data_IF_441426789467
#
_entry.id   IF_441426789467
#
_cell.length_a   1.000
_cell.length_b   1.000
_cell.length_c   1.000
_cell.angle_alpha   90.00
_cell.angle_beta   90.00
_cell.angle_gamma   90.00
#
_symmetry.space_group_name_H-M   'P 1'
#
loop_
_entity.id
_entity.type
_entity.pdbx_description
1 polymer ?
#
# COMPACT_ATOMS: atom_id res chain seq x y z
N UNK A 1 16.30 2.89 -17.44
CA UNK A 1 16.65 4.05 -16.37
C UNK A 1 16.52 3.54 -14.68
N UNK A 2 17.85 3.39 -14.04
CA UNK A 2 17.35 2.75 -12.67
C UNK A 2 17.01 4.21 -12.11
N UNK A 3 15.58 3.47 -11.54
CA UNK A 3 14.70 4.31 -11.00
C UNK A 3 15.20 4.98 -9.52
N UNK A 4 16.24 3.83 -9.09
CA UNK A 4 17.16 4.06 -7.86
C UNK A 4 18.37 5.72 -7.69
N UNK A 5 18.55 6.36 -9.39
CA UNK A 5 19.24 7.21 -9.21
C UNK A 5 18.33 8.85 -9.24
N UNK A 6 17.03 8.63 -8.72
CA UNK A 6 15.92 10.00 -8.80
C UNK A 6 16.10 10.80 -7.39
N UNK A 7 17.34 11.56 -7.79
CA UNK A 7 16.40 12.47 -6.36
C UNK A 7 15.68 12.61 -6.47
N UNK A 8 14.62 12.81 -5.07
CA UNK A 8 13.41 13.21 -5.12
C UNK A 8 13.72 14.54 -4.76
N UNK A 9 13.07 15.30 -5.92
CA UNK A 9 12.32 16.18 -5.88
C UNK A 9 11.02 16.80 -4.56
N UNK A 10 11.26 17.84 -3.64
CA UNK A 10 10.15 18.09 -2.37
C UNK A 10 8.94 18.02 -2.76
N UNK A 11 8.60 18.11 -4.56
CA UNK A 11 6.91 17.42 -4.53
C UNK A 11 6.88 16.02 -5.20
N UNK A 12 7.97 14.96 -5.40
CA UNK A 12 8.17 13.91 -5.71
C UNK A 12 7.89 12.78 -4.37
N UNK A 13 7.97 13.58 -2.91
CA UNK A 13 7.83 13.20 -1.84
C UNK A 13 6.58 12.18 -1.19
N UNK A 14 5.23 12.22 -1.82
CA UNK A 14 4.46 11.90 -1.63
C UNK A 14 3.80 10.62 -2.15
N UNK A 15 3.78 10.18 -3.41
CA UNK A 15 2.91 9.22 -4.54
C UNK A 15 4.20 8.49 -4.97
N UNK A 16 5.78 9.24 -5.47
CA UNK A 16 6.87 7.80 -5.54
C UNK A 16 7.25 7.71 -4.45
N UNK A 17 7.35 8.03 -3.44
CA UNK A 17 7.86 7.12 -2.19
C UNK A 17 6.81 6.03 -1.76
N UNK A 18 5.52 6.00 -2.28
CA UNK A 18 4.47 4.66 -1.76
C UNK A 18 5.48 3.51 -2.88
N UNK A 19 6.07 4.13 -3.95
CA UNK A 19 6.37 3.10 -5.15
C UNK A 19 7.96 2.83 -4.51
N UNK A 20 8.75 3.59 -4.00
CA UNK A 20 9.64 3.23 -3.66
C UNK A 20 9.83 2.55 -2.56
N UNK A 21 8.52 2.48 -1.18
CA UNK A 21 8.65 1.48 -0.60
C UNK A 21 7.95 0.11 -0.93
N UNK A 22 7.28 0.03 -1.69
CA UNK A 22 6.78 -1.00 -2.04
C UNK A 22 7.98 -1.98 -3.16
N UNK A 23 8.48 -1.25 -3.88
CA UNK A 23 9.42 -2.12 -4.77
C UNK A 23 10.52 -2.53 -3.11
N UNK A 24 10.94 -1.76 -2.61
CA UNK A 24 12.49 -2.34 -1.49
C UNK A 24 11.42 -3.46 -0.93
N UNK A 25 9.96 -3.41 -0.70
CA UNK A 25 9.39 -4.29 0.27
C UNK A 25 9.03 -5.39 -0.92
N UNK A 26 8.93 -5.58 -2.22
CA UNK A 26 8.98 -6.65 -3.09
C UNK A 26 10.29 -7.26 -3.10
N UNK A 27 11.05 -6.90 -2.94
CA UNK A 27 12.91 -7.06 -3.38
C UNK A 27 12.87 -7.81 -1.68
N UNK A 28 12.63 -7.32 -0.57
CA UNK A 28 12.72 -8.07 0.23
C UNK A 28 11.89 -8.99 0.45
N UNK A 29 10.90 -9.44 0.23
CA UNK A 29 9.97 -10.68 -0.20
C UNK A 29 10.64 -11.86 -0.79
N UNK A 30 11.42 -11.10 -2.13
CA UNK A 30 11.48 -12.06 -3.09
C UNK A 30 13.38 -12.87 -2.78
N UNK A 31 13.75 -11.88 -1.88
CA UNK A 31 14.90 -12.72 -1.02
C UNK A 31 14.63 -13.21 0.11
N UNK A 32 13.68 -13.30 0.30
CA UNK A 32 13.42 -14.22 1.92
C UNK A 32 12.65 -15.47 1.61
N UNK A 33 11.99 -15.08 0.40
CA UNK A 33 11.10 -16.49 -0.20
C UNK A 33 11.45 -16.86 -1.46
N UNK A 34 12.78 -16.93 -1.90
CA UNK A 34 13.19 -17.12 -3.15
C UNK A 34 12.01 -16.08 -4.50
N UNK A 35 13.25 -16.10 -5.39
CA UNK A 35 12.75 -15.53 -6.80
C UNK A 35 10.93 -15.95 -7.42
N UNK A 36 10.65 -17.43 -6.37
CA UNK A 36 9.33 -18.11 -6.86
C UNK A 36 8.38 -17.39 -6.19
N UNK A 37 7.87 -16.60 -5.15
CA UNK A 37 7.17 -16.05 -4.40
C UNK A 37 6.32 -15.38 -5.46
N UNK A 38 4.71 -15.47 -4.95
CA UNK A 38 3.31 -14.97 -6.08
C UNK A 38 3.18 -13.50 -5.67
N UNK A 39 4.07 -12.87 -6.08
CA UNK A 39 3.48 -11.15 -5.71
C UNK A 39 2.57 -10.92 -6.68
N UNK A 40 1.16 -10.09 -5.85
CA UNK A 40 0.89 -9.24 -6.52
C UNK A 40 0.87 -7.94 -5.83
N UNK A 41 0.99 -6.54 -6.97
CA UNK A 41 0.60 -5.13 -6.65
C UNK A 41 -0.51 -4.68 -6.80
N UNK A 42 -1.05 -4.31 -6.24
CA UNK A 42 -2.64 -3.64 -6.64
C UNK A 42 -2.21 -2.08 -6.51
N UNK A 43 -2.43 -1.54 -7.47
CA UNK A 43 -2.35 0.00 -7.71
C UNK A 43 -3.65 0.93 -8.35
N UNK A 44 -3.53 1.62 -7.43
CA UNK A 44 -4.87 2.82 -7.56
C UNK A 44 -4.19 3.49 -8.69
N UNK A 45 -5.00 3.33 -9.97
CA UNK A 45 -4.29 3.82 -11.36
C UNK A 45 -4.35 5.26 -11.62
N UNK A 46 -5.88 5.85 -11.07
CA UNK A 46 -5.92 7.38 -11.45
C UNK A 46 -5.39 8.08 -10.42
N UNK A 47 -5.28 8.19 -9.40
CA UNK A 47 -4.46 8.66 -8.92
C UNK A 47 -2.67 8.93 -9.46
N UNK A 48 -2.40 7.83 -9.66
CA UNK A 48 -1.10 8.06 -10.11
C UNK A 48 -1.08 9.03 -11.69
N UNK A 49 -2.44 8.77 -12.59
CA UNK A 49 -2.12 9.06 -14.03
C UNK A 49 -2.00 10.37 -13.92
N UNK A 50 -2.64 10.98 -12.73
CA UNK A 50 -3.35 12.64 -12.48
C UNK A 50 -2.08 13.13 -12.07
N UNK A 51 -1.43 12.32 -11.16
CA UNK A 51 -0.46 13.03 -10.35
C UNK A 51 0.91 12.85 -11.81
N UNK A 52 1.55 12.45 -12.27
CA UNK A 52 2.11 12.11 -13.36
C UNK A 52 1.94 13.31 -14.05
N UNK A 53 0.65 13.96 -14.73
CA UNK A 53 0.33 14.94 -15.55
C UNK A 53 0.49 16.65 -14.96
N UNK A 54 -0.17 16.41 -13.51
CA UNK A 54 0.02 17.69 -12.79
C UNK A 54 0.98 18.06 -12.16
N UNK A 55 1.73 17.25 -11.63
CA UNK A 55 2.85 17.86 -10.49
C UNK A 55 4.32 17.29 -10.81
N UNK A 56 4.93 15.93 -11.09
CA UNK A 56 5.61 15.21 -11.18
C UNK A 56 6.60 15.53 -12.24
N UNK A 57 6.19 16.19 -13.26
CA UNK A 57 6.46 15.86 -14.44
C UNK A 57 7.26 14.34 -14.45
N UNK A 58 7.56 13.94 -13.96
CA UNK A 58 7.84 12.38 -14.03
C UNK A 58 6.45 10.99 -14.21
N UNK A 59 6.73 10.67 -15.31
CA UNK A 59 6.14 9.28 -15.35
C UNK A 59 6.06 7.92 -14.23
N UNK A 60 5.05 8.30 -13.39
CA UNK A 60 4.96 7.61 -12.35
C UNK A 60 4.24 5.88 -12.72
N UNK A 61 3.70 6.10 -13.42
CA UNK A 61 2.74 4.38 -14.59
C UNK A 61 4.23 4.00 -15.11
N UNK A 62 4.91 4.26 -15.58
CA UNK A 62 6.28 3.74 -16.58
C UNK A 62 7.26 3.46 -14.99
N UNK A 63 6.95 3.97 -13.91
CA UNK A 63 8.07 3.61 -13.02
C UNK A 63 7.52 2.59 -12.26
N UNK A 64 6.20 2.41 -12.03
CA UNK A 64 5.40 1.30 -11.73
C UNK A 64 5.48 0.28 -12.64
N UNK A 65 5.39 0.25 -13.37
CA UNK A 65 5.64 -0.43 -14.95
C UNK A 65 6.85 -1.25 -14.48
N UNK A 66 8.06 -0.56 -14.60
CA UNK A 66 9.73 -0.97 -14.55
C UNK A 66 9.69 -1.84 -13.11
N UNK A 67 8.70 -1.60 -12.29
CA UNK A 67 8.89 -2.15 -11.28
C UNK A 67 7.94 -3.78 -11.30
N UNK A 68 7.50 -3.73 -12.21
CA UNK A 68 6.57 -5.31 -12.67
C UNK A 68 7.56 -6.00 -13.01
N UNK A 69 7.99 -5.25 -13.81
CA UNK A 69 8.75 -6.41 -15.30
C UNK A 69 9.99 -6.61 -14.60
N UNK A 70 10.96 -5.77 -13.80
CA UNK A 70 11.90 -6.24 -13.12
C UNK A 70 11.89 -7.02 -12.20
N UNK A 71 11.19 -7.43 -11.54
CA UNK A 71 10.75 -8.10 -10.07
C UNK A 71 9.48 -9.26 -10.66
N UNK A 72 9.19 -9.25 -11.93
CA UNK A 72 8.49 -10.16 -12.77
C UNK A 72 7.47 -10.54 -11.60
N UNK A 73 6.71 -9.19 -11.18
CA UNK A 73 5.52 -9.29 -10.56
C UNK A 73 4.30 -9.01 -11.11
N UNK A 74 3.35 -9.92 -10.32
CA UNK A 74 1.64 -9.47 -10.93
C UNK A 74 1.38 -8.04 -10.63
N UNK A 75 0.93 -7.27 -11.72
CA UNK A 75 0.36 -5.93 -10.99
C UNK A 75 -1.01 -6.05 -11.56
N UNK A 76 -1.67 -5.45 -10.77
CA UNK A 76 -3.32 -5.25 -10.86
C UNK A 76 -3.44 -3.91 -10.66
N UNK A 77 -4.32 -2.96 -11.55
CA UNK A 77 -4.77 -1.70 -11.50
C UNK A 77 -6.07 -2.01 -10.99
N UNK A 78 -6.70 -0.44 -10.22
CA UNK A 78 -7.75 -1.12 -9.16
C UNK A 78 -8.13 0.35 -9.22
N UNK A 79 -9.29 1.31 -10.16
CA UNK A 79 -10.12 2.00 -10.12
C UNK A 79 -11.09 2.54 -9.01
N UNK A 80 -11.58 1.63 -8.36
CA UNK A 80 -12.79 1.61 -7.15
C UNK A 80 -12.31 0.49 -6.09
N UNK A 81 -12.42 1.42 -5.04
CA UNK A 81 -12.85 0.38 -3.56
C UNK A 81 -13.59 -1.38 -4.07
N UNK A 82 -14.54 -1.17 -4.68
CA UNK A 82 -15.01 -2.45 -4.80
C UNK A 82 -13.72 -3.40 -5.77
N UNK A 83 -13.19 -2.92 -6.56
CA UNK A 83 -12.37 -3.67 -7.23
C UNK A 83 -10.77 -4.34 -7.00
N UNK A 84 -10.65 -3.61 -5.59
CA UNK A 84 -9.78 -3.99 -4.49
C UNK A 84 -10.69 -5.23 -3.59
N UNK A 85 -11.91 -4.91 -3.15
CA UNK A 85 -11.87 -5.98 -2.41
C UNK A 85 -12.24 -6.74 -3.25
N UNK A 86 -13.24 -6.94 -4.16
CA UNK A 86 -13.18 -8.18 -5.02
C UNK A 86 -12.34 -9.03 -5.56
N UNK A 87 -11.58 -8.32 -6.04
CA UNK A 87 -9.65 -8.85 -5.73
C UNK A 87 -9.29 -9.73 -4.59
N UNK A 88 -9.43 -9.21 -3.76
CA UNK A 88 -8.58 -9.76 -2.20
C UNK A 88 -9.39 -10.73 -1.94
N UNK A 89 -11.05 -11.12 -2.12
CA UNK A 89 -11.59 -12.25 -2.04
C UNK A 89 -11.63 -13.32 -3.31
N UNK A 90 -11.69 -12.56 -4.46
CA UNK A 90 -11.46 -13.78 -5.38
C UNK A 90 -10.98 -13.58 -6.38
N UNK A 91 -9.41 -12.40 -6.46
CA UNK A 91 -8.35 -12.42 -7.48
C UNK A 91 -7.39 -13.65 -7.38
N UNK A 92 -7.61 -14.54 -6.99
CA UNK A 92 -6.88 -16.19 -6.69
C UNK A 92 -8.27 -16.93 -6.17
N UNK A 93 -8.34 -18.46 -6.70
CA UNK A 93 -9.06 -19.22 -5.66
C UNK A 93 -8.64 -19.34 -4.37
N UNK A 94 -9.52 -18.91 -3.65
CA UNK A 94 -9.29 -18.71 -2.06
C UNK A 94 -9.31 -19.72 -1.22
N UNK A 95 -9.77 -20.88 -1.67
CA UNK A 95 -9.49 -22.23 -1.06
C UNK A 95 -7.91 -22.50 -1.19
N UNK A 96 -7.65 -22.23 -2.12
CA UNK A 96 -5.90 -22.78 -2.45
C UNK A 96 -5.33 -21.92 -2.28
N UNK A 97 -5.36 -20.84 -2.80
CA UNK A 97 -3.93 -19.54 -2.93
C UNK A 97 -4.91 -18.64 -1.56
N UNK A 98 -4.22 -18.98 -0.47
CA UNK A 98 -4.27 -17.57 0.36
C UNK A 98 -3.26 -16.71 0.71
N UNK A 99 -3.53 -15.42 1.04
CA UNK A 99 -3.05 -14.29 1.01
C UNK A 99 -1.81 -15.14 2.68
N UNK A 100 -1.02 -14.88 2.57
CA UNK A 100 0.22 -15.32 3.82
C UNK A 100 0.91 -13.57 4.37
N UNK A 101 0.93 -12.34 3.26
CA UNK A 101 1.47 -10.97 3.19
C UNK A 101 0.34 -10.14 2.98
N UNK A 102 0.17 -9.21 3.75
CA UNK A 102 -0.42 -8.14 3.20
C UNK A 102 -0.44 -6.92 3.36
N UNK A 103 0.67 -6.36 2.91
CA UNK A 103 1.05 -4.69 3.51
C UNK A 103 0.11 -3.14 2.24
N UNK A 104 -0.11 -2.26 3.44
CA UNK A 104 -1.06 -1.33 2.80
C UNK A 104 0.02 -0.08 2.70
N UNK A 105 0.51 0.74 1.59
CA UNK A 105 1.13 1.73 1.55
C UNK A 105 0.11 2.91 0.64
N UNK A 106 -0.67 3.60 1.07
CA UNK A 106 -1.34 4.47 1.27
C UNK A 106 -1.80 5.78 2.18
N UNK A 107 -2.22 6.85 2.12
CA UNK A 107 -2.46 7.76 2.86
C UNK A 107 -3.87 6.95 3.54
N UNK A 108 -4.04 7.62 4.96
CA UNK A 108 -4.87 7.24 5.78
C UNK A 108 -5.43 8.05 7.18
N UNK A 109 -6.66 8.24 7.21
CA UNK A 109 -6.13 8.51 8.91
C UNK A 109 -7.19 7.37 9.72
N UNK A 110 -7.70 7.73 10.98
CA UNK A 110 -7.85 6.48 11.57
C UNK A 110 -9.06 5.15 10.96
N UNK A 111 -9.72 5.68 10.91
CA UNK A 111 -11.11 5.11 10.01
C UNK A 111 -10.87 4.38 8.29
N UNK A 112 -10.35 4.95 7.76
CA UNK A 112 -10.10 4.96 6.30
C UNK A 112 -8.76 4.69 5.86
N UNK A 113 -8.29 3.90 4.58
CA UNK A 113 -7.30 4.42 3.60
C UNK A 113 -8.30 5.34 2.55
N UNK A 114 -7.60 6.16 1.94
CA UNK A 114 -7.67 7.13 0.90
C UNK A 114 -6.44 7.23 -0.42
N UNK A 115 -7.29 6.57 -1.34
CA UNK A 115 -6.72 5.97 -2.47
C UNK A 115 -5.97 7.40 -3.43
N UNK A 116 -7.17 8.58 -3.38
CA UNK A 116 -7.05 9.58 -4.43
C UNK A 116 -6.25 10.99 -3.64
N UNK A 117 -6.40 10.95 -2.06
CA UNK A 117 -6.08 12.08 -1.24
C UNK A 117 -4.38 12.66 -1.16
N UNK A 118 -4.53 13.95 -1.84
CA UNK A 118 -3.65 14.86 -1.75
C UNK A 118 -3.55 15.84 -1.49
N UNK A 119 -3.10 16.77 -0.51
CA UNK A 119 -2.63 18.08 0.27
C UNK A 119 -2.34 19.01 -0.39
N UNK A 120 -2.07 19.24 -1.60
CA UNK A 120 -1.60 19.97 -2.64
C UNK A 120 -2.95 19.74 -4.14
N UNK A 121 -3.69 18.87 -4.44
CA UNK A 121 -4.45 18.68 -5.65
C UNK A 121 -5.92 18.55 -5.34
N UNK A 122 -5.90 18.03 -3.97
CA UNK A 122 -7.70 17.39 -3.76
C UNK A 122 -7.50 17.49 -2.02
N UNK A 123 -7.68 18.34 -1.59
CA UNK A 123 -7.92 18.21 0.02
C UNK A 123 -9.05 18.16 0.51
N UNK A 124 -9.86 16.85 0.16
CA UNK A 124 -10.50 15.53 0.04
C UNK A 124 -10.86 14.89 -0.75
N UNK A 125 -10.39 13.56 -0.17
CA UNK A 125 -10.32 12.44 -0.73
C UNK A 125 -11.86 12.02 -1.22
N UNK A 126 -12.45 11.17 -2.42
CA UNK A 126 -13.34 10.81 -3.28
C UNK A 126 -13.43 9.38 -3.41
N UNK A 127 -12.43 8.39 -3.06
CA UNK A 127 -11.73 6.91 -3.19
C UNK A 127 -11.76 6.69 -2.06
N UNK A 128 -12.31 5.98 -0.99
CA UNK A 128 -12.27 5.29 0.20
C UNK A 128 -12.10 4.03 0.57
N UNK A 129 -11.79 3.01 0.99
CA UNK A 129 -11.90 2.27 2.06
C UNK A 129 -11.77 2.39 3.34
N UNK A 130 -13.02 2.49 3.72
CA UNK A 130 -13.50 3.03 4.72
C UNK A 130 -13.56 1.45 5.86
N UNK A 131 -13.53 1.49 6.86
CA UNK A 131 -13.38 0.56 7.94
C UNK A 131 -14.82 -0.08 8.00
N UNK A 132 -15.68 0.55 7.46
CA UNK A 132 -17.42 0.24 7.49
C UNK A 132 -17.46 -0.70 6.44
N UNK A 133 -16.71 -0.72 5.73
CA UNK A 133 -16.73 -1.83 4.17
C UNK A 133 -16.11 -3.18 4.50
N UNK A 134 -15.59 -2.85 5.63
CA UNK A 134 -14.22 -4.23 6.39
C UNK A 134 -15.11 -5.73 5.97
N UNK A 135 -16.39 -5.74 6.27
CA UNK A 135 -17.23 -6.83 6.32
C UNK A 135 -17.25 -7.44 4.60
N UNK A 136 -17.24 -6.70 3.88
CA UNK A 136 -17.36 -7.19 2.33
C UNK A 136 -15.95 -8.22 2.22
N UNK A 137 -14.93 -8.30 3.10
CA UNK A 137 -13.78 -9.68 3.28
C UNK A 137 -14.28 -10.89 3.82
N UNK A 138 -14.35 -11.62 2.73
CA UNK A 138 -14.58 -12.84 2.86
C UNK A 138 -13.10 -13.44 4.08
N UNK A 139 -13.53 -14.37 5.53
CA UNK A 139 -12.92 -14.36 6.66
C UNK A 139 -11.91 -15.24 6.30
N UNK A 140 -11.86 -16.26 4.88
CA UNK A 140 -10.80 -17.41 4.37
C UNK A 140 -9.85 -16.89 3.71
N UNK A 141 -9.91 -15.63 3.67
CA UNK A 141 -8.80 -15.43 2.23
C UNK A 141 -7.39 -15.19 2.67
N UNK A 142 -7.16 -15.06 4.33
CA UNK A 142 -5.67 -15.21 4.49
C UNK A 142 -5.20 -16.47 5.34
N UNK A 143 -3.61 -16.98 5.51
CA UNK A 143 -3.45 -17.84 6.02
C UNK A 143 -3.43 -17.80 7.73
N UNK A 144 -3.31 -18.69 8.24
CA UNK A 144 -3.54 -18.79 9.75
C UNK A 144 -2.39 -17.68 10.31
N UNK A 145 -1.26 -17.61 10.15
CA UNK A 145 0.04 -16.79 10.57
C UNK A 145 0.22 -15.22 9.19
N UNK A 146 -0.72 -15.11 8.73
CA UNK A 146 -0.84 -14.33 7.66
C UNK A 146 -0.03 -12.86 8.15
N UNK A 147 0.95 -12.17 7.93
CA UNK A 147 1.57 -11.17 7.99
C UNK A 147 0.65 -9.97 7.31
N UNK A 148 0.26 -8.76 8.52
CA UNK A 148 -0.46 -7.84 7.68
C UNK A 148 -0.19 -6.99 8.58
N UNK A 149 0.63 -5.77 7.55
CA UNK A 149 0.58 -3.94 7.90
C UNK A 149 0.17 -3.18 7.22
N UNK A 150 -0.02 -2.02 8.03
CA UNK A 150 -0.44 -1.06 7.00
C UNK A 150 0.38 0.14 7.33
N UNK A 151 0.91 1.02 6.61
CA UNK A 151 1.81 1.94 6.37
C UNK A 151 1.31 3.30 6.45
N UNK A 152 0.01 3.29 6.56
CA UNK A 152 -0.57 4.50 6.28
C UNK A 152 -0.82 5.18 7.76
N UNK A 153 -0.75 6.59 7.87
CA UNK A 153 -0.65 7.63 9.14
C UNK A 153 -2.18 7.06 9.91
N UNK A 154 -1.77 7.07 11.20
CA UNK A 154 -2.90 6.85 12.28
C UNK A 154 -4.17 5.47 12.07
N UNK A 155 -4.10 4.33 10.93
CA UNK A 155 -4.54 3.21 10.75
C UNK A 155 -4.80 2.27 11.79
N UNK A 156 -3.52 2.44 12.97
CA UNK A 156 -3.58 1.49 14.43
C UNK A 156 -4.36 2.26 15.18
N UNK A 157 -5.46 2.94 15.22
CA UNK A 157 -6.17 3.91 16.38
C UNK A 157 -7.58 3.34 15.82
N UNK A 158 -8.41 2.80 15.21
CA UNK A 158 -9.58 2.50 14.41
C UNK A 158 -9.31 1.11 12.96
N UNK A 159 -8.99 1.80 12.61
CA UNK A 159 -9.00 0.75 10.92
C UNK A 159 -8.66 -0.81 11.55
N UNK A 160 -7.21 -0.51 11.99
CA UNK A 160 -6.67 -2.07 12.45
C UNK A 160 -7.67 -2.81 13.75
N UNK A 161 -8.32 -2.35 14.38
CA UNK A 161 -8.89 -3.27 15.13
C UNK A 161 -10.31 -3.60 14.82
N UNK A 162 -10.95 -2.77 13.67
CA UNK A 162 -12.27 -3.29 12.99
C UNK A 162 -12.13 -4.73 11.69
N UNK A 163 -10.67 -4.43 11.18
CA UNK A 163 -9.80 -5.21 10.28
C UNK A 163 -9.97 -6.88 11.27
N UNK A 164 -9.37 -6.58 12.47
CA UNK A 164 -9.29 -7.47 13.60
C UNK A 164 -10.72 -8.51 13.60
N UNK A 165 -11.45 -7.77 13.85
CA UNK A 165 -13.11 -8.35 14.10
C UNK A 165 -13.71 -8.36 13.08
N UNK A 166 -13.72 -8.30 11.53
CA UNK A 166 -13.91 -8.87 10.22
C UNK A 166 -13.30 -9.34 10.00
N UNK A 167 -12.06 -9.54 9.87
CA UNK A 167 -10.96 -10.77 9.20
C UNK A 167 -10.87 -11.99 10.11
N UNK A 168 -11.10 -11.61 11.30
CA UNK A 168 -10.17 -12.44 12.34
C UNK A 168 -8.72 -12.38 12.33
N UNK A 169 -7.65 -11.95 11.29
CA UNK A 169 -6.38 -11.18 11.48
C UNK A 169 -6.11 -10.08 12.00
N UNK A 170 -5.25 -10.02 13.00
CA UNK A 170 -4.04 -8.77 13.26
C UNK A 170 -3.90 -7.63 12.09
N UNK A 171 -4.22 -6.78 12.19
CA UNK A 171 -3.49 -5.86 11.22
C UNK A 171 -1.87 -5.07 12.25
N UNK A 172 -1.24 -4.55 12.29
CA UNK A 172 -0.44 -3.69 12.60
C UNK A 172 -0.59 -2.30 11.94
N UNK A 173 -0.40 -1.72 12.59
CA UNK A 173 -1.12 -0.10 12.45
C UNK A 173 -0.38 0.87 12.69
N UNK A 174 -0.53 2.21 12.23
CA UNK A 174 0.48 3.39 13.11
C UNK A 174 -0.52 4.01 13.88
N UNK A 175 -0.48 3.98 15.57
CA UNK A 175 -0.54 5.23 16.41
C UNK A 175 -0.06 6.16 15.86
N UNK A 176 -0.75 7.52 15.43
CA UNK A 176 0.12 8.74 14.94
C UNK A 176 0.40 8.86 13.46
N UNK A 177 1.63 9.67 13.25
CA UNK A 177 1.73 9.88 11.54
C UNK A 177 3.04 8.88 11.30
N UNK A 178 3.32 8.60 9.80
CA UNK A 178 4.05 7.83 9.23
C UNK A 178 5.03 8.97 8.30
N UNK A 179 6.06 8.54 8.40
CA UNK A 179 6.77 9.30 7.62
C UNK A 179 7.62 8.45 6.40
N UNK A 180 7.56 9.53 5.49
CA UNK A 180 7.90 8.76 4.20
C UNK A 180 8.85 9.59 3.52
N UNK A 181 9.06 10.86 3.90
CA UNK A 181 10.00 12.14 3.28
C UNK A 181 11.50 11.32 3.55
N UNK A 182 12.02 11.19 4.01
CA UNK A 182 13.16 10.53 4.36
C UNK A 182 13.61 9.15 4.18
N UNK A 183 13.03 8.78 3.38
CA UNK A 183 13.26 7.02 2.99
C UNK A 183 14.30 6.97 2.68
N UNK A 184 15.20 7.74 1.84
CA UNK A 184 16.54 7.70 1.21
C UNK A 184 17.06 7.28 2.45
N UNK A 185 16.96 7.96 3.20
CA UNK A 185 18.02 7.90 4.56
C UNK A 185 18.09 6.35 5.66
N UNK A 186 16.76 5.57 5.16
CA UNK A 186 16.45 4.51 5.61
C UNK A 186 16.16 3.28 4.72
N UNK A 187 16.36 3.67 3.78
CA UNK A 187 16.22 2.37 2.70
C UNK A 187 14.89 2.56 1.92
N UNK A 188 14.22 3.22 1.99
CA UNK A 188 12.99 3.56 1.94
C UNK A 188 11.55 3.20 2.76
N UNK A 189 12.21 2.36 3.89
CA UNK A 189 11.46 1.72 4.80
C UNK A 189 10.59 2.76 5.70
N UNK A 190 9.36 2.93 5.62
CA UNK A 190 8.60 4.35 6.10
C UNK A 190 8.51 3.57 7.49
N UNK A 191 8.69 4.96 8.45
CA UNK A 191 8.85 5.12 9.97
C UNK A 191 7.94 5.81 10.36
N UNK A 192 7.84 5.84 11.96
CA UNK A 192 6.92 6.41 12.92
C UNK A 192 7.53 7.66 12.77
N UNK A 193 6.45 9.01 12.84
CA UNK A 193 7.30 10.29 13.18
C UNK A 193 7.49 10.38 14.82
N UNK A 194 7.64 11.08 15.84
CA UNK A 194 8.22 11.03 16.91
C UNK A 194 7.18 11.31 18.10
N UNK A 195 6.92 10.71 18.85
CA UNK A 195 5.59 10.12 19.76
C UNK A 195 4.61 8.95 19.19
N UNK A 196 5.16 8.58 17.70
CA UNK A 196 3.97 7.38 17.32
C UNK A 196 4.61 6.05 17.38
N UNK A 197 3.50 5.51 17.68
CA UNK A 197 4.35 3.47 18.00
C UNK A 197 3.29 2.67 16.78
N UNK A 198 3.61 1.50 16.22
CA UNK A 198 3.43 0.64 15.74
C UNK A 198 2.09 -0.39 16.74
N UNK A 199 0.78 -0.67 16.59
CA UNK A 199 -0.11 -1.43 17.58
C UNK A 199 0.63 -2.86 16.89
N UNK A 200 0.23 -3.62 18.33
CA UNK A 200 0.89 -4.94 18.34
C UNK A 200 -0.15 -5.90 18.41
#
# INVERSE_FOLDING_TARGET
MEWEKFKPTPRDIWWGNFIRAARVRIQQIQKEHDEDAAITWLVYRPSYVRRAQRQDKADLISNITSVRDTYKIKLVWFETTQQLIDYLNAGQPRDRVKIANFEIYAHSNCAAFMFDYSNEIDTASKVWWHERDLHQLHRGIFTRDAFIKSWGCHSGESFCKKWKFATGKPMIGAVGKTNYADGHLRGWVPALNPGGRWTR
#
